data_IF_883890856562
#
_entry.id   IF_883890856562
#
_cell.length_a   1.000
_cell.length_b   1.000
_cell.length_c   1.000
_cell.angle_alpha   90.00
_cell.angle_beta   90.00
_cell.angle_gamma   90.00
#
_symmetry.space_group_name_H-M   'P 1'
#
loop_
_entity.id
_entity.type
_entity.pdbx_description
1 polymer ?
#
# COMPACT_ATOMS: atom_id res chain seq x y z
N UNK A 1 25.94 -12.68 28.24
CA UNK A 1 25.59 -11.93 27.89
C UNK A 1 24.73 -12.77 26.32
N UNK A 2 23.58 -13.62 26.29
CA UNK A 2 23.04 -13.79 25.81
C UNK A 2 22.01 -13.27 25.66
N UNK A 3 21.63 -12.19 25.43
CA UNK A 3 20.44 -11.38 25.85
C UNK A 3 20.13 -10.97 24.57
N UNK A 4 18.43 -10.85 23.88
CA UNK A 4 17.41 -10.32 23.17
C UNK A 4 17.94 -10.64 21.64
N UNK A 5 18.76 -11.80 20.86
CA UNK A 5 18.66 -11.98 20.08
C UNK A 5 17.47 -12.83 19.00
N UNK A 6 16.68 -13.29 19.98
CA UNK A 6 15.61 -14.31 20.16
C UNK A 6 14.14 -13.09 19.95
N UNK A 7 14.29 -11.92 20.57
CA UNK A 7 13.04 -10.64 21.12
C UNK A 7 13.27 -9.81 19.71
N UNK A 8 14.55 -9.46 19.05
CA UNK A 8 14.83 -8.85 17.81
C UNK A 8 14.26 -9.78 16.69
N UNK A 9 14.49 -10.83 16.18
CA UNK A 9 13.76 -11.66 15.16
C UNK A 9 12.17 -11.88 15.08
N UNK A 10 12.21 -11.80 16.83
CA UNK A 10 10.39 -11.64 16.65
C UNK A 10 9.51 -10.65 16.76
N UNK A 11 10.45 -9.57 17.24
CA UNK A 11 10.24 -7.87 16.35
C UNK A 11 9.83 -7.50 14.91
N UNK A 12 10.45 -8.20 14.61
CA UNK A 12 11.01 -7.85 13.00
C UNK A 12 9.75 -8.65 12.38
N UNK A 13 9.70 -9.64 12.60
CA UNK A 13 8.45 -11.02 12.00
C UNK A 13 7.21 -9.74 12.17
N UNK A 14 6.54 -9.75 13.20
CA UNK A 14 5.95 -8.67 13.88
C UNK A 14 5.75 -7.69 12.93
N UNK A 15 6.57 -6.69 12.78
CA UNK A 15 6.71 -5.80 11.80
C UNK A 15 6.39 -6.32 10.32
N UNK A 16 7.36 -6.98 10.16
CA UNK A 16 6.92 -7.46 8.82
C UNK A 16 5.12 -7.88 8.28
N UNK A 17 4.58 -8.56 9.55
CA UNK A 17 3.21 -8.74 9.80
C UNK A 17 2.55 -7.81 9.48
N UNK A 18 2.80 -6.24 10.55
CA UNK A 18 1.81 -5.60 10.40
C UNK A 18 2.16 -4.84 8.58
N UNK A 19 3.64 -4.71 8.30
CA UNK A 19 3.43 -3.70 7.15
C UNK A 19 2.82 -4.22 6.27
N UNK A 20 2.56 -5.90 6.15
CA UNK A 20 1.97 -6.17 4.99
C UNK A 20 0.32 -6.40 5.30
N UNK A 21 -0.21 -6.19 6.76
CA UNK A 21 -1.30 -5.56 6.50
C UNK A 21 -1.79 -4.73 6.68
N UNK A 22 -0.97 -3.35 6.55
CA UNK A 22 -1.51 -1.97 6.40
C UNK A 22 -1.44 -1.90 4.96
N UNK A 23 -0.37 -2.30 4.01
CA UNK A 23 -0.12 -2.32 2.39
C UNK A 23 -1.66 -3.33 2.24
N UNK A 24 -2.46 -4.33 2.86
CA UNK A 24 -3.36 -4.96 2.19
C UNK A 24 -4.47 -3.80 2.70
N UNK A 25 -4.54 -3.03 3.29
CA UNK A 25 -5.76 -2.19 4.38
C UNK A 25 -5.63 -0.82 3.08
N UNK A 26 -4.44 -0.51 2.78
CA UNK A 26 -4.57 0.55 1.65
C UNK A 26 -4.76 0.14 0.22
N UNK A 27 -4.63 -1.38 -0.17
CA UNK A 27 -5.12 -1.59 -1.29
C UNK A 27 -6.50 -2.11 -1.23
N UNK A 28 -7.57 -2.11 -0.07
CA UNK A 28 -8.79 -1.99 -0.10
C UNK A 28 -9.60 -0.99 -0.07
N UNK A 29 -8.84 -0.17 0.54
CA UNK A 29 -9.03 1.59 0.57
C UNK A 29 -9.05 2.14 -0.71
N UNK A 30 -8.09 1.90 -1.69
CA UNK A 30 -7.75 2.00 -3.16
C UNK A 30 -8.97 1.92 -3.91
N UNK A 31 -9.24 0.21 -4.04
CA UNK A 31 -10.54 -0.42 -4.27
C UNK A 31 -11.71 0.37 -4.18
N UNK A 32 -11.87 0.73 -2.72
CA UNK A 32 -12.54 1.15 -2.47
C UNK A 32 -13.40 2.83 -3.51
N UNK A 33 -11.92 3.46 -3.73
CA UNK A 33 -11.96 4.90 -4.19
C UNK A 33 -12.35 4.84 -5.23
N UNK A 34 -11.80 3.66 -6.09
CA UNK A 34 -11.89 3.86 -7.09
C UNK A 34 -13.51 3.43 -7.45
N UNK A 35 -14.28 2.69 -6.80
CA UNK A 35 -15.74 2.43 -7.06
C UNK A 35 -16.42 3.85 -6.97
N UNK A 36 -15.71 4.58 -5.57
CA UNK A 36 -16.50 5.76 -5.53
C UNK A 36 -16.58 6.57 -6.37
N UNK A 37 -15.52 7.45 -7.24
CA UNK A 37 -14.82 8.06 -8.01
C UNK A 37 -15.75 7.90 -9.44
N UNK A 38 -15.92 6.57 -9.38
CA UNK A 38 -16.80 5.63 -11.09
C UNK A 38 -18.05 6.15 -10.88
N UNK A 39 -19.01 5.84 -9.20
CA UNK A 39 -20.23 6.71 -8.80
C UNK A 39 -20.33 7.59 -9.32
N UNK A 40 -19.25 8.82 -8.37
CA UNK A 40 -19.37 10.04 -9.23
C UNK A 40 -19.33 10.47 -10.25
N UNK A 41 -18.79 9.91 -11.01
CA UNK A 41 -18.78 10.09 -12.62
C UNK A 41 -19.71 9.98 -13.17
N UNK A 42 -20.81 8.79 -12.89
CA UNK A 42 -21.94 8.08 -13.07
C UNK A 42 -23.20 9.71 -13.26
N UNK A 43 -23.00 9.83 -11.97
CA UNK A 43 -23.78 10.43 -11.23
C UNK A 43 -23.85 12.37 -11.96
N UNK A 44 -22.38 12.29 -12.39
CA UNK A 44 -22.07 13.93 -13.59
C UNK A 44 -22.58 13.96 -14.40
N UNK A 45 -22.63 12.74 -15.12
CA UNK A 45 -22.85 11.75 -16.64
C UNK A 45 -24.31 12.39 -16.71
N UNK A 46 -24.90 11.45 -15.84
CA UNK A 46 -26.13 11.71 -15.46
C UNK A 46 -27.11 12.48 -15.41
N UNK A 47 -26.58 13.82 -14.90
CA UNK A 47 -26.91 15.33 -14.65
C UNK A 47 -27.05 15.90 -15.88
N UNK A 48 -25.62 15.87 -16.53
CA UNK A 48 -25.50 16.30 -18.26
C UNK A 48 -26.92 15.52 -18.89
N UNK A 49 -27.02 14.25 -18.90
CA UNK A 49 -28.04 13.72 -19.60
C UNK A 49 -29.19 14.13 -19.44
N UNK A 50 -29.96 14.40 -18.31
CA UNK A 50 -30.93 14.59 -17.41
C UNK A 50 -31.24 16.36 -18.27
N UNK A 51 -30.42 17.16 -18.29
CA UNK A 51 -30.24 18.91 -18.62
C UNK A 51 -30.35 18.64 -20.16
N UNK A 52 -30.24 17.81 -20.74
CA UNK A 52 -29.90 17.38 -22.09
C UNK A 52 -31.25 17.31 -22.77
N UNK A 53 -32.01 16.43 -22.00
CA UNK A 53 -33.33 15.44 -21.91
C UNK A 53 -34.46 16.63 -21.74
N UNK A 54 -34.50 17.38 -20.70
CA UNK A 54 -34.95 18.67 -19.96
C UNK A 54 -35.24 19.42 -21.52
N UNK A 55 -33.58 19.92 -21.71
CA UNK A 55 -33.81 21.11 -23.24
C UNK A 55 -34.45 20.38 -24.31
N UNK A 56 -34.21 19.12 -25.15
CA UNK A 56 -35.26 18.66 -25.88
C UNK A 56 -36.71 18.50 -25.54
N UNK A 57 -37.45 18.20 -24.35
CA UNK A 57 -38.69 18.38 -24.60
C UNK A 57 -38.94 19.53 -23.98
N UNK A 58 -38.04 20.82 -23.78
CA UNK A 58 -38.59 21.99 -23.48
C UNK A 58 -39.19 22.48 -25.16
N UNK A 59 -38.17 22.29 -26.37
CA UNK A 59 -38.12 22.57 -27.53
C UNK A 59 -39.68 21.99 -28.33
N UNK A 60 -39.78 20.72 -27.65
CA UNK A 60 -41.24 20.15 -28.13
C UNK A 60 -42.48 20.53 -27.97
N UNK A 61 -42.36 21.61 -26.62
CA UNK A 61 -43.32 22.15 -26.24
C UNK A 61 -44.30 23.18 -26.70
N UNK A 62 -44.91 24.24 -27.27
CA UNK A 62 -45.27 25.64 -27.08
C UNK A 62 -45.09 26.47 -25.51
N UNK A 63 -45.31 25.82 -25.02
CA UNK A 63 -44.73 26.48 -23.48
C UNK A 63 -43.40 25.97 -22.55
N UNK A 64 -43.08 25.09 -22.82
CA UNK A 64 -42.16 23.89 -22.69
C UNK A 64 -40.74 25.22 -22.61
N UNK A 65 -40.18 26.41 -23.41
CA UNK A 65 -39.55 26.92 -23.35
C UNK A 65 -38.99 27.62 -21.48
N UNK A 66 -40.94 28.50 -21.87
CA UNK A 66 -40.66 28.95 -19.99
C UNK A 66 -40.74 28.42 -18.94
N UNK A 67 -41.19 27.15 -19.05
CA UNK A 67 -40.97 26.15 -17.74
C UNK A 67 -39.46 25.80 -17.75
N UNK A 68 -38.43 25.55 -18.82
CA UNK A 68 -37.51 25.03 -18.46
C UNK A 68 -36.63 25.79 -18.40
N UNK A 69 -36.74 27.62 -18.67
CA UNK A 69 -35.95 28.60 -17.97
C UNK A 69 -36.18 28.59 -16.70
N UNK A 70 -37.20 28.60 -16.26
CA UNK A 70 -37.36 28.46 -14.16
C UNK A 70 -36.67 27.44 -14.49
N UNK A 71 -36.47 26.19 -14.80
CA UNK A 71 -35.97 25.23 -14.00
C UNK A 71 -34.33 24.81 -14.06
N UNK A 72 -34.15 25.51 -15.65
CA UNK A 72 -32.85 25.50 -15.42
C UNK A 72 -31.38 25.58 -14.40
N UNK A 73 -31.57 26.91 -13.36
CA UNK A 73 -30.50 27.17 -12.47
C UNK A 73 -30.37 25.96 -11.75
N UNK A 74 -31.75 25.72 -11.19
CA UNK A 74 -31.73 24.23 -10.62
C UNK A 74 -30.74 23.12 -11.15
N UNK A 75 -31.32 23.22 -12.24
CA UNK A 75 -29.82 21.82 -13.10
C UNK A 75 -28.95 22.01 -13.48
N UNK A 76 -28.51 23.40 -13.92
CA UNK A 76 -27.26 23.99 -13.71
C UNK A 76 -26.70 23.33 -12.44
N UNK A 77 -27.39 24.37 -11.20
CA UNK A 77 -27.08 23.99 -9.69
C UNK A 77 -26.40 22.28 -9.23
N UNK A 78 -27.28 21.75 -10.04
CA UNK A 78 -27.27 20.20 -10.07
C UNK A 78 -25.98 19.21 -10.65
N UNK A 79 -25.52 20.05 -12.09
CA UNK A 79 -24.73 19.63 -12.29
C UNK A 79 -23.54 20.07 -12.06
N UNK A 80 -23.01 21.68 -11.21
CA UNK A 80 -21.76 21.96 -10.97
C UNK A 80 -21.63 21.03 -9.43
N UNK A 81 -22.65 20.87 -8.88
CA UNK A 81 -22.67 20.16 -7.16
C UNK A 81 -21.60 18.43 -7.97
N UNK A 82 -22.37 18.09 -8.87
CA UNK A 82 -22.31 16.71 -9.33
C UNK A 82 -20.74 16.70 -9.81
N UNK A 83 -20.23 17.52 -10.62
CA UNK A 83 -18.62 17.98 -10.72
C UNK A 83 -17.83 18.23 -9.83
N UNK A 84 -18.49 18.87 -8.85
CA UNK A 84 -17.88 18.77 -7.83
C UNK A 84 -17.22 18.14 -6.85
N UNK A 85 -18.36 17.15 -6.88
CA UNK A 85 -18.53 15.88 -6.04
C UNK A 85 -17.42 14.67 -7.00
N UNK A 86 -17.33 14.69 -8.03
CA UNK A 86 -16.58 13.89 -8.96
C UNK A 86 -15.04 14.37 -8.75
N UNK A 87 -15.15 15.47 -8.63
CA UNK A 87 -13.22 15.75 -8.42
C UNK A 87 -12.98 15.65 -7.04
N UNK A 88 -13.77 15.77 -5.94
CA UNK A 88 -13.48 15.28 -4.78
C UNK A 88 -12.78 14.23 -4.58
N UNK A 89 -13.55 13.22 -5.15
CA UNK A 89 -13.58 11.77 -5.17
C UNK A 89 -12.26 11.92 -6.15
N UNK A 90 -11.95 12.27 -7.25
CA UNK A 90 -10.77 12.34 -7.63
C UNK A 90 -9.36 12.25 -6.95
N UNK A 91 -9.70 13.64 -6.09
CA UNK A 91 -8.30 14.21 -5.25
C UNK A 91 -8.12 12.80 -4.07
N UNK A 92 -9.31 12.39 -3.61
CA UNK A 92 -8.95 11.10 -2.36
C UNK A 92 -8.57 10.15 -3.37
N UNK A 93 -8.95 9.67 -4.65
CA UNK A 93 -8.07 8.84 -5.06
C UNK A 93 -6.51 8.38 -5.64
N UNK A 94 -6.18 10.02 -5.79
CA UNK A 94 -4.74 10.41 -6.26
C UNK A 94 -4.34 10.27 -4.43
N UNK A 95 -4.96 10.73 -3.54
CA UNK A 95 -4.53 10.71 -1.76
C UNK A 95 -4.30 8.94 -1.93
N UNK A 96 -5.04 8.17 -1.76
CA UNK A 96 -5.04 6.64 -1.82
C UNK A 96 -4.25 6.20 -2.45
N UNK A 97 -3.73 6.41 -3.44
CA UNK A 97 -2.88 5.85 -4.65
C UNK A 97 -1.52 6.16 -3.75
N UNK A 98 -1.26 7.29 -3.19
CA UNK A 98 -0.05 7.96 -2.65
C UNK A 98 0.21 6.85 -1.47
N UNK A 99 -0.82 7.10 -0.41
CA UNK A 99 -1.12 6.70 0.62
C UNK A 99 -0.04 4.20 0.32
N UNK A 100 -1.22 3.97 -0.81
CA UNK A 100 -0.88 2.87 -1.06
C UNK A 100 0.82 2.70 -1.58
N UNK A 101 1.28 4.09 -2.29
CA UNK A 101 2.78 4.03 -2.48
C UNK A 101 3.50 4.13 -1.40
N UNK A 102 3.26 4.64 -0.37
CA UNK A 102 3.58 4.52 1.17
C UNK A 102 4.09 3.68 1.87
N UNK A 103 3.03 2.83 2.06
CA UNK A 103 2.80 1.61 2.58
C UNK A 103 3.62 0.68 1.83
N UNK A 104 3.81 0.42 0.42
CA UNK A 104 4.89 -0.83 -0.06
C UNK A 104 5.64 -0.32 0.01
N UNK A 105 6.25 0.88 0.05
CA UNK A 105 7.57 1.59 0.46
C UNK A 105 8.61 0.87 1.86
N UNK A 106 7.16 1.41 3.01
CA UNK A 106 7.41 0.69 4.44
C UNK A 106 7.66 -0.37 4.54
N UNK A 107 6.81 -1.44 3.62
CA UNK A 107 6.73 -2.81 3.58
C UNK A 107 8.18 -3.06 3.20
N UNK A 108 8.47 -2.68 2.29
CA UNK A 108 9.98 -3.49 0.90
C UNK A 108 11.00 -2.64 2.34
N UNK A 109 11.01 -2.03 2.86
CA UNK A 109 12.28 -0.88 3.62
C UNK A 109 12.19 -1.87 5.01
N UNK A 110 11.30 -2.51 5.15
CA UNK A 110 11.66 -3.49 6.57
C UNK A 110 12.10 -5.26 5.67
N UNK A 111 11.48 -5.61 4.89
CA UNK A 111 11.98 -6.37 3.89
C UNK A 111 13.34 -6.60 3.90
N UNK A 112 14.01 -5.46 3.31
CA UNK A 112 15.27 -5.55 2.95
C UNK A 112 16.27 -5.58 4.79
N UNK A 113 15.38 -4.66 5.56
CA UNK A 113 16.11 -5.08 7.13
C UNK A 113 16.24 -6.41 7.29
N UNK A 114 15.36 -7.33 7.38
CA UNK A 114 15.48 -8.61 6.96
C UNK A 114 16.07 -9.57 6.66
N UNK A 115 16.22 -9.30 5.29
CA UNK A 115 17.27 -10.14 4.36
C UNK A 115 18.60 -9.60 5.01
N UNK A 116 18.99 -8.07 5.33
CA UNK A 116 20.38 -8.18 5.90
C UNK A 116 20.71 -8.48 6.86
N UNK A 117 19.62 -8.54 7.94
CA UNK A 117 19.87 -9.13 9.15
C UNK A 117 19.57 -10.42 9.52
N UNK A 118 19.47 -11.31 8.38
CA UNK A 118 19.54 -12.99 8.12
C UNK A 118 20.84 -13.27 7.55
N UNK A 119 21.15 -11.93 6.40
CA UNK A 119 22.31 -12.66 6.02
C UNK A 119 23.79 -11.95 7.59
N UNK A 120 23.54 -11.41 7.71
CA UNK A 120 24.89 -11.10 8.86
C UNK A 120 24.52 -12.24 10.22
N UNK A 121 23.22 -13.04 9.98
CA UNK A 121 23.39 -13.69 11.01
C UNK A 121 23.90 -15.13 10.67
N UNK A 122 23.94 -15.40 8.82
CA UNK A 122 24.06 -16.72 8.53
C UNK A 122 25.73 -16.32 8.31
N UNK A 123 26.60 -14.77 8.02
CA UNK A 123 27.73 -14.71 8.57
C UNK A 123 28.65 -14.87 9.86
N UNK A 124 27.72 -14.53 10.70
CA UNK A 124 28.21 -14.94 12.27
C UNK A 124 28.18 -16.59 12.59
N UNK A 125 27.02 -16.96 11.74
CA UNK A 125 27.21 -18.33 12.17
C UNK A 125 28.07 -19.45 11.58
N UNK A 126 28.39 -18.74 10.57
CA UNK A 126 29.63 -19.49 9.63
C UNK A 126 31.28 -19.45 10.28
N UNK A 127 31.39 -18.36 10.85
CA UNK A 127 32.45 -17.59 11.40
C UNK A 127 33.08 -18.38 12.79
N UNK A 128 31.80 -18.57 13.40
CA UNK A 128 31.66 -19.57 14.59
C UNK A 128 31.69 -21.12 14.27
N UNK A 129 31.70 -21.48 13.00
CA UNK A 129 31.87 -22.65 12.83
C UNK A 129 33.02 -22.82 12.35
N UNK A 130 33.79 -21.93 11.17
CA UNK A 130 35.17 -22.03 11.47
C UNK A 130 36.02 -22.47 12.71
N UNK A 131 35.89 -21.78 13.52
CA UNK A 131 37.03 -21.25 14.56
C UNK A 131 36.47 -22.64 15.45
N UNK A 132 35.53 -23.03 15.55
CA UNK A 132 35.49 -24.17 16.02
C UNK A 132 36.01 -25.02 15.65
N UNK A 133 36.47 -25.21 14.20
CA UNK A 133 36.95 -26.33 13.50
C UNK A 133 38.52 -25.93 12.97
N UNK A 134 39.31 -24.97 13.26
CA UNK A 134 40.13 -24.44 13.53
C UNK A 134 40.82 -24.64 15.09
N UNK A 135 40.10 -24.56 16.21
CA UNK A 135 40.56 -25.18 17.84
C UNK A 135 39.97 -26.01 17.67
N UNK A 136 39.42 -27.33 17.06
CA UNK A 136 39.68 -29.20 16.89
C UNK A 136 41.03 -29.04 16.02
N UNK A 137 41.28 -28.27 15.00
CA UNK A 137 42.05 -28.70 14.69
C UNK A 137 43.66 -28.51 15.51
N UNK A 138 43.78 -27.62 15.89
CA UNK A 138 45.02 -27.01 16.82
C UNK A 138 45.07 -28.11 17.92
N UNK A 139 44.04 -28.31 18.52
CA UNK A 139 44.00 -29.43 19.73
C UNK A 139 44.35 -30.67 19.16
N UNK A 140 44.32 -31.15 17.92
CA UNK A 140 44.89 -32.40 17.83
C UNK A 140 46.04 -32.17 17.19
N UNK A 141 46.00 -31.24 16.85
CA UNK A 141 48.09 -31.05 16.50
C UNK A 141 48.75 -31.37 17.80
N UNK A 142 48.36 -30.60 18.57
CA UNK A 142 48.75 -30.36 20.27
C UNK A 142 49.23 -31.86 20.22
N UNK A 143 48.00 -32.76 20.35
CA UNK A 143 47.76 -33.78 20.97
C UNK A 143 48.86 -35.02 19.84
N UNK A 144 49.25 -34.63 18.62
CA UNK A 144 50.21 -35.45 18.04
C UNK A 144 51.43 -34.80 18.29
N UNK A 145 52.08 -33.65 18.75
CA UNK A 145 53.24 -33.31 19.11
C UNK A 145 53.31 -33.92 20.60
N UNK A 146 52.80 -33.93 21.42
CA UNK A 146 52.47 -34.63 22.78
C UNK A 146 53.05 -36.17 22.99
N UNK A 147 52.47 -36.57 21.90
CA UNK A 147 52.50 -38.32 21.61
C UNK A 147 54.27 -38.78 21.28
N UNK A 148 55.01 -39.15 22.34
CA UNK A 148 56.05 -39.81 22.63
C UNK A 148 56.24 -40.56 21.24
N UNK A 149 57.10 -40.53 20.32
CA UNK A 149 57.82 -41.79 19.05
C UNK A 149 58.23 -42.96 20.26
N UNK A 150 57.67 -44.04 20.02
CA UNK A 150 58.48 -45.17 20.50
C UNK A 150 58.37 -45.74 19.38
#
# INVERSE_FOLDING_TARGET
MRGDEGGAGAALVALLRLRRFETAVARRRLAERVGAAAAAEARRDAALEALQAEAAIAAASEDGAAHHAAWLPRGLAGRDRAAAALRLEEERLEGARADLAAARRAERAVEVLAQERAAAARRRAARRAQERLDEMAAAAAARRIAAPRT
#
